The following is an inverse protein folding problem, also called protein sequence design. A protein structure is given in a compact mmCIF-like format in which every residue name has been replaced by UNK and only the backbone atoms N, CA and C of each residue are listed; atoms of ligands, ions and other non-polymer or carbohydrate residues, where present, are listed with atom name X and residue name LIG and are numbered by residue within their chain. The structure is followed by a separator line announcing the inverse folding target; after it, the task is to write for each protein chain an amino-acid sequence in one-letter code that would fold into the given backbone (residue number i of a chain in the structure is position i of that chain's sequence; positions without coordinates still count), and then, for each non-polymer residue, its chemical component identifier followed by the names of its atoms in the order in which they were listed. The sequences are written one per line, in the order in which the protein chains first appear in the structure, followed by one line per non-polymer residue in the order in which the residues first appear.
data_IF_506797616989
#
_entry.id   IF_506797616989
#
_cell.length_a   1.000
_cell.length_b   1.000
_cell.length_c   1.000
_cell.angle_alpha   90.00
_cell.angle_beta   90.00
_cell.angle_gamma   90.00
#
_symmetry.space_group_name_H-M   'P 1'
#
loop_
_entity.id
_entity.type
_entity.pdbx_description
1 polymer ?
#
# COMPACT_ATOMS: atom_id res chain seq x y z
N UNK A 1 6.32 -9.14 16.64
CA UNK A 1 5.63 -10.04 15.26
C UNK A 1 5.62 -11.46 15.12
N UNK A 2 4.58 -12.22 15.06
CA UNK A 2 4.71 -13.53 15.25
C UNK A 2 4.80 -14.57 14.07
N UNK A 3 5.05 -15.84 14.17
CA UNK A 3 5.40 -16.42 12.80
C UNK A 3 4.42 -16.18 12.15
N UNK A 4 2.97 -16.27 12.07
CA UNK A 4 2.24 -16.06 11.01
C UNK A 4 2.00 -14.51 9.89
N UNK A 5 2.26 -13.14 11.28
CA UNK A 5 2.36 -12.08 10.37
C UNK A 5 3.80 -12.42 9.49
N UNK A 6 4.46 -13.10 9.86
CA UNK A 6 6.10 -13.01 9.44
C UNK A 6 5.50 -14.36 7.89
N UNK A 7 4.77 -15.00 8.48
CA UNK A 7 4.73 -15.78 7.14
C UNK A 7 3.63 -15.11 6.20
N UNK A 8 2.91 -14.60 6.53
CA UNK A 8 1.72 -13.72 5.53
C UNK A 8 2.35 -12.61 4.58
N UNK A 9 2.92 -11.68 5.37
CA UNK A 9 4.05 -11.11 4.87
C UNK A 9 5.26 -10.93 3.69
N UNK A 10 5.88 -12.47 3.93
CA UNK A 10 6.39 -13.32 3.21
C UNK A 10 5.85 -13.68 1.54
N UNK A 11 4.66 -14.31 2.11
CA UNK A 11 3.92 -14.84 1.08
C UNK A 11 3.64 -13.87 0.15
N UNK A 12 3.14 -12.40 0.57
CA UNK A 12 2.62 -11.40 0.13
C UNK A 12 3.96 -10.89 -0.61
N UNK A 13 4.47 -10.82 -0.34
CA UNK A 13 6.37 -10.44 -0.92
C UNK A 13 6.32 -10.86 -2.03
N UNK A 14 6.21 -12.51 -2.05
CA UNK A 14 6.79 -13.48 -3.28
C UNK A 14 5.16 -14.00 -3.83
N UNK A 15 4.18 -13.69 -3.90
CA UNK A 15 3.42 -13.60 -4.96
C UNK A 15 3.26 -12.54 -5.63
N UNK A 16 3.99 -11.47 -5.16
CA UNK A 16 4.12 -10.12 -6.34
C UNK A 16 5.08 -10.47 -6.66
N UNK A 17 6.15 -10.70 -5.84
CA UNK A 17 7.81 -10.65 -7.01
C UNK A 17 7.11 -11.47 -8.32
N UNK A 18 6.70 -13.11 -8.09
CA UNK A 18 6.89 -13.98 -8.82
C UNK A 18 5.72 -13.76 -9.73
N UNK A 19 4.78 -12.95 -9.65
CA UNK A 19 3.72 -12.94 -10.82
C UNK A 19 4.30 -11.53 -11.34
N UNK A 20 5.33 -10.43 -11.07
CA UNK A 20 5.84 -9.65 -12.07
C UNK A 20 7.25 -10.83 -13.02
N UNK A 21 7.76 -11.18 -12.25
CA UNK A 21 8.78 -12.37 -12.57
C UNK A 21 8.09 -12.94 -13.81
N UNK A 22 7.41 -13.90 -13.64
CA UNK A 22 6.10 -14.54 -14.89
C UNK A 22 6.04 -13.70 -15.89
N UNK A 23 5.65 -12.16 -15.54
CA UNK A 23 4.79 -11.14 -16.58
C UNK A 23 6.12 -10.71 -17.07
N UNK A 24 7.44 -11.12 -16.87
CA UNK A 24 8.46 -10.05 -17.39
C UNK A 24 8.37 -8.53 -17.17
N UNK A 25 7.81 -7.95 -16.48
CA UNK A 25 7.22 -6.55 -16.45
C UNK A 25 6.43 -6.29 -15.08
N UNK A 26 6.77 -5.28 -14.33
CA UNK A 26 6.37 -4.71 -13.24
C UNK A 26 7.16 -3.98 -12.36
N UNK A 27 6.70 -4.03 -11.44
CA UNK A 27 7.32 -3.17 -10.12
C UNK A 27 7.74 -4.35 -8.69
N UNK A 28 8.69 -4.73 -8.49
CA UNK A 28 8.81 -6.05 -7.58
C UNK A 28 8.95 -4.86 -5.84
N UNK A 29 9.61 -3.72 -6.43
CA UNK A 29 10.99 -3.34 -5.15
C UNK A 29 9.65 -2.44 -3.92
N UNK A 30 8.60 -1.92 -4.27
CA UNK A 30 7.57 -1.52 -3.42
C UNK A 30 7.01 -2.40 -2.87
N UNK A 31 6.16 -3.82 -3.41
CA UNK A 31 5.68 -4.74 -3.19
C UNK A 31 6.12 -5.64 -1.61
N UNK A 32 8.05 -5.42 -2.18
CA UNK A 32 8.58 -5.88 -1.16
C UNK A 32 9.14 -5.42 0.17
N UNK A 33 9.27 -4.26 -0.27
CA UNK A 33 9.64 -3.30 1.06
C UNK A 33 8.23 -2.79 1.91
N UNK A 34 7.06 -2.47 1.22
CA UNK A 34 5.94 -1.83 1.96
C UNK A 34 4.61 -3.26 2.21
N UNK A 35 5.44 -4.59 1.90
CA UNK A 35 4.65 -5.44 2.75
C UNK A 35 3.51 -5.62 3.97
N UNK A 36 5.05 -5.07 4.85
CA UNK A 36 4.63 -5.44 6.25
C UNK A 36 3.52 -4.40 6.80
N UNK A 37 3.41 -3.41 6.18
CA UNK A 37 2.36 -1.96 6.58
C UNK A 37 1.16 -2.52 5.81
N UNK A 38 1.09 -2.77 4.68
CA UNK A 38 0.14 -3.38 3.91
C UNK A 38 -0.65 -4.30 4.86
N UNK A 39 0.47 -5.27 5.16
CA UNK A 39 -0.35 -6.22 6.03
C UNK A 39 -1.12 -6.28 7.22
N UNK A 40 -0.11 -5.42 7.92
CA UNK A 40 -0.75 -4.57 8.87
C UNK A 40 -1.94 -3.73 9.11
N UNK A 41 -2.14 -3.01 8.13
CA UNK A 41 -3.34 -2.65 8.06
C UNK A 41 -4.68 -2.91 7.43
N UNK A 42 -4.31 -4.12 6.36
CA UNK A 42 -5.17 -5.22 6.36
C UNK A 42 -5.52 -6.32 7.53
N UNK A 43 -4.92 -7.22 7.81
CA UNK A 43 -5.00 -7.78 8.89
C UNK A 43 -5.43 -7.04 10.40
N UNK A 44 -5.50 -6.15 10.95
CA UNK A 44 -5.26 -5.94 11.89
C UNK A 44 -6.22 -4.68 12.03
N UNK A 45 -6.57 -4.04 11.46
CA UNK A 45 -6.58 -2.71 11.30
C UNK A 45 -8.28 -1.90 10.44
N UNK A 46 -7.93 -2.47 9.30
CA UNK A 46 -8.74 -1.99 7.74
C UNK A 46 -10.14 -2.64 8.47
N UNK A 47 -11.51 -2.39 8.52
CA UNK A 47 -12.98 -2.62 8.40
C UNK A 47 -13.66 -2.77 7.29
N UNK A 48 -13.58 -4.04 6.64
CA UNK A 48 -13.73 -4.91 5.27
C UNK A 48 -14.64 -5.97 5.61
N UNK A 49 -15.47 -6.52 4.40
CA UNK A 49 -16.19 -7.31 4.31
C UNK A 49 -15.59 -7.70 2.78
N UNK A 50 -14.71 -8.74 2.33
CA UNK A 50 -14.52 -9.59 0.93
C UNK A 50 -16.16 -10.55 0.66
N UNK A 51 -16.46 -11.05 1.28
CA UNK A 51 -18.45 -11.26 0.96
C UNK A 51 -19.09 -10.77 0.54
N UNK A 52 -18.94 -9.58 0.89
CA UNK A 52 -19.85 -7.92 0.31
C UNK A 52 -18.98 -6.43 0.21
N UNK A 53 -17.75 -6.81 -0.69
CA UNK A 53 -16.82 -6.04 -1.09
C UNK A 53 -17.72 -4.65 -1.52
N UNK A 54 -18.64 -4.10 -1.62
CA UNK A 54 -19.37 -3.01 -1.66
C UNK A 54 -20.51 -2.54 -0.77
N UNK A 55 -19.95 -3.25 0.66
CA UNK A 55 -20.64 -2.53 2.01
C UNK A 55 -20.33 -1.24 2.01
N UNK A 56 -21.31 -0.01 2.14
CA UNK A 56 -21.31 1.45 2.04
C UNK A 56 -20.31 1.80 3.24
N UNK A 57 -20.69 0.91 4.27
CA UNK A 57 -19.83 1.54 5.88
C UNK A 57 -18.41 0.59 5.82
N UNK A 58 -17.72 0.08 4.90
CA UNK A 58 -16.58 -0.72 4.87
C UNK A 58 -15.56 0.89 4.74
N UNK A 59 -13.86 0.72 5.25
CA UNK A 59 -12.59 1.21 4.96
C UNK A 59 -12.58 1.21 3.92
N UNK A 60 -11.96 2.38 2.88
CA UNK A 60 -11.31 2.33 1.78
C UNK A 60 -10.09 2.96 1.99
N UNK A 61 -9.28 1.77 1.29
CA UNK A 61 -8.18 1.53 0.69
C UNK A 61 -7.35 1.79 -0.55
N UNK A 62 -6.62 2.64 -1.13
CA UNK A 62 -6.25 3.44 -1.93
C UNK A 62 -4.81 3.34 -2.09
N UNK A 63 -4.74 2.09 -3.24
CA UNK A 63 -2.69 2.30 -3.62
C UNK A 63 -2.47 3.11 -4.45
N UNK A 64 -2.23 4.33 -3.88
CA UNK A 64 -1.69 5.66 -4.60
C UNK A 64 0.05 5.30 -5.79
N UNK A 65 0.57 4.96 -4.61
CA UNK A 65 1.58 4.10 -5.89
C UNK A 65 1.12 2.75 -6.50
N UNK A 66 0.15 3.55 -7.51
CA UNK A 66 -0.12 2.21 -8.28
C UNK A 66 0.41 1.07 -9.14
N UNK A 67 2.09 1.64 -9.35
CA UNK A 67 2.71 0.66 -9.98
C UNK A 67 2.94 -0.31 -9.40
N UNK A 68 2.87 -0.47 -7.56
CA UNK A 68 2.96 -1.67 -6.68
C UNK A 68 1.74 -2.34 -6.78
N UNK A 69 0.62 -2.27 -7.76
CA UNK A 69 -0.61 -3.12 -8.02
C UNK A 69 -0.44 -4.92 -7.68
N UNK A 70 1.07 -5.23 -7.81
CA UNK A 70 0.76 -6.92 -7.83
C UNK A 70 0.83 -6.58 -5.87
N UNK A 71 1.50 -6.02 -5.27
CA UNK A 71 1.20 -5.87 -4.08
C UNK A 71 -0.37 -6.04 -3.58
N UNK A 72 -1.13 -5.12 -4.03
CA UNK A 72 -2.36 -4.65 -3.70
C UNK A 72 -3.21 -5.86 -4.61
N UNK A 73 -2.97 -6.56 -5.52
CA UNK A 73 -3.41 -8.01 -6.17
C UNK A 73 -3.13 -9.44 -5.26
N UNK A 74 -2.38 -9.67 -4.49
CA UNK A 74 -1.27 -10.43 -3.21
C UNK A 74 -2.30 -10.16 -2.54
N UNK A 75 -2.79 -8.77 -2.20
CA UNK A 75 -3.88 -8.54 -0.75
C UNK A 75 -5.12 -9.10 -1.31
N UNK A 76 -5.68 -8.93 -2.19
CA UNK A 76 -7.00 -9.19 -2.75
C UNK A 76 -7.19 -10.60 -2.87
N UNK A 77 -6.00 -11.15 -2.93
CA UNK A 77 -6.31 -12.80 -2.99
C UNK A 77 -6.09 -12.90 -1.65
N UNK A 78 -5.11 -12.75 -0.93
CA UNK A 78 -5.03 -13.62 0.45
C UNK A 78 -6.31 -13.35 1.64
N UNK A 79 -6.61 -12.01 1.23
CA UNK A 79 -7.66 -11.47 2.17
C UNK A 79 -9.21 -11.74 1.38
N UNK A 80 -9.10 -12.79 0.09
CA UNK A 80 -10.84 -13.40 -0.40
C UNK A 80 -11.20 -12.60 -1.02
N UNK A 81 -10.94 -11.47 -1.47
CA UNK A 81 -12.20 -10.85 -2.38
C UNK A 81 -11.83 -11.61 -3.88
N UNK A 82 -11.79 -12.43 -4.31
CA UNK A 82 -12.18 -13.67 -5.07
C UNK A 82 -10.98 -13.88 -5.97
N UNK A 83 -9.85 -13.28 -6.07
CA UNK A 83 -9.01 -13.50 -7.13
C UNK A 83 -8.07 -14.44 -6.21
N UNK A 84 -7.85 -15.18 -7.60
CA UNK A 84 -7.15 -16.52 -7.84
C UNK A 84 -5.47 -16.70 -8.01
N UNK A 85 -5.06 -17.94 -7.86
CA UNK A 85 -3.76 -18.15 -8.10
C UNK A 85 -3.14 -17.52 -9.38
N UNK A 86 -4.84 -18.31 -10.08
CA UNK A 86 -4.51 -18.21 -12.00
C UNK A 86 -4.48 -16.76 -12.18
N UNK A 87 -5.31 -15.61 -11.47
CA UNK A 87 -5.43 -14.63 -11.88
C UNK A 87 -3.68 -13.78 -11.58
N UNK A 88 -3.33 -14.15 -10.34
CA UNK A 88 -2.08 -13.30 -10.28
C UNK A 88 -0.56 -14.03 -11.39
N UNK A 89 -1.13 -15.38 -12.06
CA UNK A 89 -0.48 -15.92 -12.86
C UNK A 89 -0.37 -14.82 -14.05
N UNK A 90 -1.48 -14.46 -14.58
CA UNK A 90 -1.99 -13.73 -15.59
C UNK A 90 -1.60 -11.95 -15.10
N UNK A 91 -0.69 -11.90 -14.20
CA UNK A 91 -0.47 -10.23 -14.16
C UNK A 91 -0.07 -10.09 -15.77
N UNK A 92 -0.83 -8.19 -15.45
CA UNK A 92 -0.38 -7.87 -16.65
C UNK A 92 -0.58 -8.41 -18.31
N UNK A 93 -1.36 -9.44 -18.13
CA UNK A 93 -1.77 -9.74 -19.87
C UNK A 93 -3.47 -9.70 -20.16
N UNK A 94 -3.11 -9.55 -21.41
CA UNK A 94 -4.63 -9.18 -21.93
C UNK A 94 -6.07 -10.01 -21.37
N UNK A 95 -6.90 -8.96 -21.50
CA UNK A 95 -7.97 -9.38 -20.28
C UNK A 95 -7.92 -9.83 -19.19
N UNK A 96 -6.43 -10.02 -18.40
CA UNK A 96 -6.80 -10.30 -16.95
C UNK A 96 -7.12 -9.38 -16.22
N UNK A 97 -7.83 -10.36 -15.19
CA UNK A 97 -8.14 -9.47 -13.49
C UNK A 97 -7.27 -8.56 -12.87
N UNK A 98 -5.99 -8.73 -13.13
CA UNK A 98 -4.63 -8.27 -12.42
C UNK A 98 -4.03 -7.34 -13.31
N UNK A 99 -4.57 -6.08 -14.28
CA UNK A 99 -3.68 -5.44 -15.28
C UNK A 99 -2.12 -4.38 -14.33
N UNK A 100 -2.13 -4.27 -15.33
CA UNK A 100 -0.04 -3.38 -14.75
C UNK A 100 -0.79 -2.21 -13.58
N UNK A 101 -1.83 -1.62 -13.51
CA UNK A 101 -2.24 -0.68 -12.86
C UNK A 101 -3.43 -1.07 -12.16
N UNK A 102 -3.59 -0.58 -10.84
CA UNK A 102 -4.99 -0.82 -10.52
C UNK A 102 -6.63 0.33 -10.77
N UNK A 103 -7.19 -0.79 -11.42
CA UNK A 103 -8.31 -0.45 -12.60
C UNK A 103 -10.04 -0.51 -11.43
N UNK A 104 -10.66 0.50 -11.40
CA UNK A 104 -11.76 0.90 -10.54
C UNK A 104 -12.80 0.15 -11.15
N UNK A 105 -13.81 -0.78 -10.57
CA UNK A 105 -14.50 -1.80 -11.10
C UNK A 105 -14.36 -2.84 -12.36
N UNK A 106 -12.90 -2.71 -12.53
CA UNK A 106 -12.55 -3.90 -12.93
C UNK A 106 -12.01 -5.09 -11.90
N UNK A 107 -11.45 -4.91 -11.36
CA UNK A 107 -11.01 -5.77 -10.23
C UNK A 107 -11.71 -5.63 -8.66
N UNK A 108 -12.31 -6.97 -8.29
CA UNK A 108 -13.11 -6.62 -7.23
C UNK A 108 -12.21 -5.77 -5.91
N UNK A 109 -12.83 -5.43 -5.04
CA UNK A 109 -12.26 -4.37 -4.38
C UNK A 109 -11.12 -3.04 -4.53
N UNK A 110 -10.69 -3.07 -5.71
CA UNK A 110 -9.81 -1.68 -6.15
C UNK A 110 -11.48 -0.75 -6.22
N UNK A 111 -10.40 0.24 -5.28
CA UNK A 111 -11.35 1.73 -4.50
C UNK A 111 -11.07 2.33 -6.13
N UNK A 112 -9.90 2.54 -6.33
CA UNK A 112 -9.65 3.83 -7.42
C UNK A 112 -8.42 3.53 -8.63
N UNK A 113 -8.63 3.95 -9.68
CA UNK A 113 -7.92 3.51 -10.62
C UNK A 113 -6.70 4.38 -10.01
N UNK A 114 -5.34 3.79 -10.49
CA UNK A 114 -4.52 4.40 -10.14
C UNK A 114 -3.26 4.19 -10.63
N UNK A 115 -2.19 4.68 -11.03
CA UNK A 115 -1.01 4.70 -11.92
C UNK A 115 -0.12 6.37 -11.94
N UNK A 116 -0.60 7.28 -12.61
CA UNK A 116 -0.31 8.51 -12.25
C UNK A 116 0.18 9.19 -10.98
N UNK A 117 1.18 9.64 -10.88
CA UNK A 117 1.15 9.31 -9.29
C UNK A 117 0.62 10.58 -8.26
N UNK A 118 0.73 10.35 -7.64
CA UNK A 118 -0.14 11.59 -6.33
C UNK A 118 -2.47 12.07 -6.71
N UNK A 119 -2.73 11.09 -7.52
CA UNK A 119 -3.39 11.24 -7.45
C UNK A 119 -4.26 9.91 -6.94
N UNK A 120 -3.82 8.95 -6.89
CA UNK A 120 -4.32 8.31 -5.43
C UNK A 120 -4.93 9.19 -4.15
N UNK A 121 -3.44 10.06 -3.75
CA UNK A 121 -3.70 10.84 -2.42
C UNK A 121 -4.82 11.49 -2.80
N UNK A 122 -4.72 12.28 -4.06
CA UNK A 122 -6.17 13.03 -4.14
C UNK A 122 -7.55 12.61 -4.11
N UNK A 123 -7.49 11.82 -4.67
CA UNK A 123 -9.03 10.57 -4.15
C UNK A 123 -8.62 10.19 -3.08
N UNK A 124 -7.94 9.95 -2.15
CA UNK A 124 -7.89 9.56 -0.96
C UNK A 124 -9.06 10.88 -0.33
N UNK A 125 -8.26 12.37 -0.17
CA UNK A 125 -9.05 12.92 0.14
C UNK A 125 -10.94 13.75 -0.37
N UNK A 126 -10.72 13.04 -1.12
CA UNK A 126 -12.23 13.36 -2.03
C UNK A 126 -13.43 12.30 -1.52
N UNK A 127 -12.50 11.03 -0.85
CA UNK A 127 -13.31 9.79 -0.35
C UNK A 127 -13.62 10.44 1.07
N UNK A 128 -12.34 10.92 1.65
CA UNK A 128 -12.62 10.96 3.40
C UNK A 128 -13.53 12.41 3.20
N UNK A 129 -13.59 13.08 2.46
CA UNK A 129 -14.25 14.37 1.90
C UNK A 129 -16.12 13.83 2.29
N UNK A 130 -16.40 13.23 1.26
CA UNK A 130 -17.70 12.23 1.23
C UNK A 130 -18.27 11.76 1.84
N UNK A 131 -17.33 11.30 3.14
CA UNK A 131 -17.62 10.22 4.44
C UNK A 131 -18.09 11.73 5.68
N UNK A 132 -16.66 12.49 5.43
CA UNK A 132 -17.34 13.23 6.67
C UNK A 132 -18.87 14.27 6.19
N UNK A 133 -18.74 14.37 5.07
CA UNK A 133 -20.44 15.26 4.50
C UNK A 133 -21.55 14.42 4.74
N UNK A 134 -21.18 12.56 4.43
CA UNK A 134 -22.55 11.64 4.65
C UNK A 134 -22.76 11.49 5.93
N UNK A 135 -21.75 11.39 6.71
CA UNK A 135 -21.43 11.25 8.28
C UNK A 135 -22.53 12.31 9.20
N UNK A 136 -22.43 13.83 8.36
CA UNK A 136 -22.83 15.01 8.91
C UNK A 136 -24.42 15.10 8.15
N UNK A 137 -24.69 14.41 7.40
CA UNK A 137 -26.36 13.95 6.60
C UNK A 137 -26.81 13.41 7.45
N UNK A 138 -26.06 11.97 7.69
CA UNK A 138 -27.30 10.86 8.29
C UNK A 138 -26.99 10.13 9.49
N UNK A 139 -25.67 10.91 10.08
CA UNK A 139 -25.11 9.97 11.14
C UNK A 139 -26.70 10.94 12.58
N UNK A 140 -26.63 9.98 13.51
CA UNK A 140 -27.30 10.78 14.66
C UNK A 140 -27.12 10.63 16.35
N UNK A 141 -27.04 11.07 16.93
CA UNK A 141 -26.17 10.75 18.16
C UNK A 141 -26.55 9.13 18.74
N UNK A 142 -27.25 8.33 18.67
CA UNK A 142 -27.08 6.69 18.72
C UNK A 142 -26.92 6.37 17.57
N UNK A 143 -27.23 6.57 16.57
CA UNK A 143 -26.36 5.78 15.44
C UNK A 143 -25.83 6.29 14.70
N UNK A 144 -24.22 5.81 14.34
CA UNK A 144 -23.40 6.17 13.09
C UNK A 144 -23.54 5.22 12.11
N UNK A 145 -24.61 5.69 11.36
CA UNK A 145 -24.52 5.20 9.58
C UNK A 145 -23.48 5.23 8.79
N UNK A 146 -22.41 6.28 8.67
CA UNK A 146 -21.28 6.42 7.95
C UNK A 146 -19.87 6.74 9.00
N UNK A 147 -18.91 5.92 9.22
CA UNK A 147 -18.14 5.98 10.26
C UNK A 147 -16.79 5.06 9.37
N UNK A 148 -16.32 5.41 8.60
CA UNK A 148 -15.38 4.51 7.63
C UNK A 148 -14.13 5.56 7.67
N UNK A 149 -12.78 4.42 7.71
CA UNK A 149 -11.88 5.42 7.74
C UNK A 149 -11.01 5.64 6.01
N UNK A 150 -10.68 6.45 5.40
CA UNK A 150 -9.61 6.34 4.39
C UNK A 150 -8.14 5.90 4.58
N UNK A 151 -7.69 4.91 3.80
CA UNK A 151 -6.09 5.07 4.08
C UNK A 151 -5.38 5.15 2.47
N UNK A 152 -4.38 6.02 2.60
CA UNK A 152 -4.23 5.68 0.90
C UNK A 152 -2.53 4.92 1.29
N UNK A 153 -1.80 4.37 0.72
CA UNK A 153 -0.74 3.87 0.37
C UNK A 153 0.27 4.57 -0.39
N UNK A 154 1.12 5.56 -0.23
CA UNK A 154 2.17 6.25 -1.37
C UNK A 154 3.98 6.03 -1.17
N UNK A 155 4.57 6.44 -2.40
CA UNK A 155 5.78 6.44 -2.25
C UNK A 155 6.18 7.47 -2.33
N UNK A 156 7.81 7.98 -2.47
CA UNK A 156 8.38 9.44 -2.38
C UNK A 156 7.58 10.26 -3.48
N UNK A 157 7.57 9.50 -4.83
CA UNK A 157 6.98 10.10 -6.04
C UNK A 157 5.28 10.58 -6.26
N UNK A 158 4.15 9.67 -5.51
CA UNK A 158 3.10 9.71 -4.88
C UNK A 158 3.45 11.61 -4.41
N UNK A 159 4.44 12.19 -3.82
CA UNK A 159 4.34 13.42 -2.58
C UNK A 159 5.13 14.24 -3.21
N UNK A 160 5.74 13.92 -4.69
CA UNK A 160 6.72 15.16 -5.26
C UNK A 160 5.70 16.05 -6.36
N UNK A 161 4.29 14.74 -6.51
CA UNK A 161 3.09 15.78 -7.35
C UNK A 161 2.46 16.81 -6.74
N UNK A 162 2.62 17.89 -7.24
CA UNK A 162 1.64 19.26 -7.16
C UNK A 162 0.38 18.80 -6.47
N UNK A 163 -0.61 17.93 -7.45
CA UNK A 163 -2.03 17.99 -6.61
C UNK A 163 -2.02 16.80 -5.64
N UNK A 164 -0.84 15.92 -4.99
CA UNK A 164 -0.61 15.61 -3.32
C UNK A 164 -0.63 16.67 -3.09
N UNK A 165 0.03 17.88 -2.90
CA UNK A 165 0.41 19.12 -2.18
C UNK A 165 -1.01 20.10 -1.59
N UNK A 166 -1.92 19.62 -3.05
CA UNK A 166 -2.96 20.82 -3.41
C UNK A 166 -4.24 20.29 -1.77
N UNK A 167 -4.19 18.66 -2.71
CA UNK A 167 -5.13 18.16 -1.78
C UNK A 167 -4.93 17.81 -0.43
N UNK A 168 -3.79 17.70 0.21
CA UNK A 168 -3.45 17.38 1.07
C UNK A 168 -3.50 18.96 1.95
N UNK A 169 -3.47 19.64 1.66
CA UNK A 169 -3.41 20.93 2.03
C UNK A 169 -5.02 21.47 2.28
N UNK A 170 -5.95 21.19 1.23
CA UNK A 170 -7.72 20.84 1.92
C UNK A 170 -7.95 20.32 2.86
N UNK A 171 -7.35 19.20 2.63
CA UNK A 171 -7.36 17.81 3.78
C UNK A 171 -7.30 18.57 5.05
N UNK A 172 -6.33 19.16 5.93
CA UNK A 172 -5.73 19.89 6.35
C UNK A 172 -6.86 20.74 6.78
N UNK A 173 -7.01 22.34 5.93
CA UNK A 173 -8.27 23.03 6.14
C UNK A 173 -9.60 22.85 6.31
N UNK A 174 -9.79 21.80 5.89
CA UNK A 174 -11.07 21.00 6.11
C UNK A 174 -10.94 20.10 7.57
N UNK A 175 -9.94 19.53 8.09
CA UNK A 175 -9.89 18.73 9.49
C UNK A 175 -10.95 17.48 8.98
N UNK A 176 -10.19 16.98 7.91
CA UNK A 176 -10.72 15.79 7.28
C UNK A 176 -9.87 14.82 8.21
N UNK A 177 -10.17 14.02 9.22
CA UNK A 177 -9.28 13.32 10.28
C UNK A 177 -9.78 11.77 10.36
N UNK A 178 -10.64 11.09 9.05
CA UNK A 178 -10.68 9.91 8.83
C UNK A 178 -9.64 9.35 7.60
N UNK A 179 -8.63 10.30 7.77
CA UNK A 179 -7.54 10.06 5.71
C UNK A 179 -6.25 9.94 6.63
N UNK A 180 -6.17 8.27 6.30
CA UNK A 180 -4.76 7.91 7.04
C UNK A 180 -3.68 7.91 6.15
N UNK A 181 -2.73 8.51 6.11
CA UNK A 181 -1.75 8.33 4.74
C UNK A 181 -0.69 7.06 5.31
N UNK A 182 -0.02 5.86 4.54
CA UNK A 182 1.00 5.43 5.12
C UNK A 182 1.87 5.96 3.64
N UNK A 183 3.04 6.03 4.24
CA UNK A 183 3.94 6.67 3.55
C UNK A 183 5.04 5.49 3.18
N UNK A 184 5.46 4.65 2.46
CA UNK A 184 6.55 4.44 1.87
C UNK A 184 7.97 5.12 1.46
N UNK A 185 8.60 5.52 2.65
CA UNK A 185 9.84 6.24 2.64
C UNK A 185 10.90 5.37 2.41
N UNK A 186 11.42 5.35 0.89
CA UNK A 186 12.27 4.39 0.44
C UNK A 186 13.60 4.65 -0.28
N UNK A 187 13.56 5.82 -0.54
CA UNK A 187 14.76 6.84 -0.69
C UNK A 187 14.72 6.94 -2.17
N UNK A 188 14.14 6.33 -2.80
CA UNK A 188 14.35 5.47 -4.10
C UNK A 188 13.67 5.63 -5.29
N UNK A 189 13.46 6.94 -5.93
CA UNK A 189 12.83 7.15 -7.27
C UNK A 189 13.47 5.82 -8.47
N UNK A 190 12.59 5.92 -9.57
CA UNK A 190 12.92 5.19 -10.78
C UNK A 190 14.41 5.00 -11.41
N UNK A 191 15.51 6.20 -11.34
CA UNK A 191 16.61 6.43 -11.49
C UNK A 191 17.69 6.92 -10.48
N UNK A 192 16.97 6.71 -9.20
CA UNK A 192 18.03 6.67 -8.71
C UNK A 192 17.67 7.25 -6.66
N UNK A 193 18.33 8.07 -6.00
CA UNK A 193 18.00 8.27 -4.83
C UNK A 193 17.34 9.63 -4.81
N UNK A 194 16.00 10.00 -3.75
CA UNK A 194 15.16 10.76 -3.85
C UNK A 194 16.33 12.24 -3.31
N UNK A 195 17.21 12.35 -3.01
CA UNK A 195 18.04 13.41 -2.39
C UNK A 195 18.29 14.29 -3.60
N UNK A 196 18.30 13.62 -4.76
CA UNK A 196 18.74 14.64 -6.15
C UNK A 196 17.53 15.35 -6.76
N UNK A 197 16.13 15.09 -6.19
CA UNK A 197 14.94 15.88 -6.65
C UNK A 197 14.17 16.32 -5.70
N UNK A 198 14.12 15.42 -4.79
CA UNK A 198 13.31 15.77 -3.15
C UNK A 198 13.75 15.64 -1.70
N UNK A 199 14.60 16.47 -1.71
CA UNK A 199 15.37 16.78 -0.49
C UNK A 199 14.85 17.10 0.68
N UNK A 200 13.39 17.37 0.97
CA UNK A 200 12.28 18.47 1.24
C UNK A 200 12.20 17.18 3.05
N UNK A 201 11.81 18.13 4.15
CA UNK A 201 10.87 17.38 4.87
C UNK A 201 9.52 17.10 4.61
N UNK A 202 9.05 16.04 4.29
CA UNK A 202 7.62 15.57 4.08
C UNK A 202 6.74 16.01 5.29
N UNK A 203 6.98 15.69 6.80
CA UNK A 203 6.46 15.58 7.88
C UNK A 203 6.20 16.84 8.13
N UNK A 204 7.30 17.53 7.86
CA UNK A 204 7.08 19.37 8.44
C UNK A 204 6.23 20.34 7.15
N UNK A 205 6.01 19.36 6.16
CA UNK A 205 5.46 19.89 5.06
C UNK A 205 3.91 19.48 5.40
N UNK A 206 3.35 18.52 6.18
CA UNK A 206 2.52 17.77 6.11
C UNK A 206 2.06 18.78 7.31
N UNK A 207 2.83 18.93 8.51
CA UNK A 207 2.44 19.75 10.19
C UNK A 207 1.94 20.98 9.38
N UNK A 208 2.52 21.54 8.83
CA UNK A 208 2.38 23.09 7.76
C UNK A 208 0.85 23.23 7.35
N UNK A 209 0.34 22.28 7.00
CA UNK A 209 -0.93 21.84 6.35
C UNK A 209 -1.95 21.72 7.36
N UNK A 210 -1.43 21.26 8.46
CA UNK A 210 -2.88 20.83 9.42
C UNK A 210 -2.70 19.35 9.91
N UNK A 211 -1.82 18.46 9.11
CA UNK A 211 -1.99 17.28 9.69
C UNK A 211 -1.27 17.20 11.31
N UNK A 212 -1.77 15.45 11.16
CA UNK A 212 -0.99 14.87 12.45
C UNK A 212 -0.36 13.89 11.73
N UNK A 213 1.38 13.84 12.06
CA UNK A 213 2.69 13.46 11.51
C UNK A 213 2.74 12.52 12.27
N UNK A 214 3.22 10.81 11.76
CA UNK A 214 3.51 10.03 12.83
C UNK A 214 5.00 9.84 11.74
N UNK A 215 6.54 8.60 12.55
CA UNK A 215 7.25 7.99 11.85
C UNK A 215 7.65 6.88 12.32
N UNK A 216 7.39 5.93 11.74
CA UNK A 216 8.04 4.38 11.98
C UNK A 216 9.42 4.12 11.64
N UNK A 217 10.23 3.90 12.16
CA UNK A 217 12.28 3.85 11.99
C UNK A 217 12.44 2.46 11.38
N UNK A 218 11.60 1.35 11.35
CA UNK A 218 11.63 0.14 10.46
C UNK A 218 10.34 -0.37 10.11
N UNK A 219 10.02 0.16 8.58
CA UNK A 219 9.26 -0.28 8.09
C UNK A 219 8.76 -2.35 8.49
N UNK A 220 9.63 -3.19 8.86
CA UNK A 220 9.14 -4.48 9.49
C UNK A 220 8.67 -4.60 10.39
N UNK A 221 8.33 -3.38 11.33
CA UNK A 221 7.55 -3.64 12.86
C UNK A 221 6.35 -3.87 12.59
N UNK A 222 5.64 -4.71 13.00
CA UNK A 222 4.54 -4.75 12.71
C UNK A 222 3.54 -4.18 13.62
N UNK A 223 4.18 -4.35 14.87
CA UNK A 223 3.79 -3.66 16.39
C UNK A 223 3.44 -2.15 16.54
N UNK A 224 5.02 -1.36 15.66
CA UNK A 224 5.62 -0.16 15.68
C UNK A 224 4.25 0.66 14.52
N UNK A 225 3.91 -0.25 13.56
CA UNK A 225 2.93 -0.11 12.41
C UNK A 225 1.45 0.54 13.03
N UNK A 226 1.07 -0.96 13.64
CA UNK A 226 0.07 -0.76 14.47
C UNK A 226 -0.70 0.22 15.27
N UNK A 227 0.75 0.57 16.47
CA UNK A 227 0.25 1.40 17.02
C UNK A 227 0.22 2.81 16.26
N UNK A 228 1.16 3.33 15.59
CA UNK A 228 1.08 4.35 14.60
C UNK A 228 -0.46 4.64 14.15
N UNK A 229 -1.14 3.34 13.42
CA UNK A 229 -2.60 3.70 12.84
C UNK A 229 -3.49 4.15 13.98
N UNK A 230 -3.10 3.12 14.92
CA UNK A 230 -4.55 3.30 16.46
C UNK A 230 -3.82 4.40 16.95
N UNK A 231 -3.17 5.90 17.16
CA UNK A 231 -2.46 6.63 17.15
C UNK A 231 -3.59 7.79 16.20
N UNK A 232 -2.99 7.49 15.05
CA UNK A 232 -3.98 8.05 14.10
C UNK A 232 -5.35 8.05 14.20
N UNK A 233 -5.64 6.72 14.45
CA UNK A 233 -7.22 7.16 14.34
C UNK A 233 -7.84 8.01 15.67
N UNK A 234 -7.18 8.33 16.55
CA UNK A 234 -7.65 8.83 17.61
C UNK A 234 -7.42 10.69 17.62
N UNK A 235 -6.53 11.16 16.35
CA UNK A 235 -6.34 12.01 16.02
C UNK A 235 -7.95 12.79 15.66
N UNK A 236 -7.87 14.09 15.70
CA UNK A 236 -8.99 15.19 15.18
C UNK A 236 -8.21 15.25 14.23
N UNK A 237 -7.24 15.35 13.43
CA UNK A 237 -6.41 15.49 12.31
C UNK A 237 -6.37 14.50 11.29
N UNK A 238 -6.31 15.00 9.92
CA UNK A 238 -5.90 13.60 8.67
C UNK A 238 -4.45 13.56 9.37
N UNK A 239 -3.88 12.09 9.17
CA UNK A 239 -2.65 11.85 9.58
C UNK A 239 -1.94 10.98 8.17
N UNK A 240 -0.68 11.59 8.63
CA UNK A 240 0.65 10.63 7.71
C UNK A 240 1.41 10.08 8.50
N UNK A 241 1.86 9.04 8.02
CA UNK A 241 2.69 8.19 9.03
C UNK A 241 4.01 7.59 7.93
N UNK A 242 4.91 8.13 8.28
CA UNK A 242 6.43 7.81 7.26
C UNK A 242 6.88 6.38 7.94
N UNK A 243 6.77 5.95 7.04
CA UNK A 243 7.12 4.37 7.39
C UNK A 243 8.76 4.02 6.62
N UNK A 244 10.10 4.29 7.18
CA UNK A 244 11.31 3.97 6.65
C UNK A 244 11.09 2.74 6.35
N UNK A 245 11.25 2.18 4.77
CA UNK A 245 11.22 0.65 4.37
C UNK A 245 12.79 0.89 3.32
N UNK A 246 12.87 -0.25 3.15
CA UNK A 246 13.80 -0.37 2.05
C UNK A 246 13.49 -1.23 0.93
N UNK A 247 13.32 -0.64 -0.54
CA UNK A 247 12.91 -0.61 -1.75
C UNK A 247 13.52 -2.45 -1.77
N UNK A 248 12.77 -3.26 -2.31
CA UNK A 248 13.50 -4.49 -2.74
C UNK A 248 13.70 -5.28 -1.55
N UNK A 249 12.86 -5.42 -0.07
CA UNK A 249 13.65 -5.76 1.03
C UNK A 249 13.88 -6.84 0.79
N UNK A 250 15.06 -7.91 1.31
CA UNK A 250 15.35 -9.17 1.17
C UNK A 250 16.26 -9.65 0.23
N UNK A 251 15.89 -8.94 -0.97
CA UNK A 251 16.60 -9.25 -2.30
C UNK A 251 18.20 -8.69 -1.91
N UNK A 252 19.56 -9.84 -1.83
CA UNK A 252 20.39 -9.16 -1.01
C UNK A 252 21.35 -8.76 -2.60
N UNK A 253 21.15 -8.94 -3.78
CA UNK A 253 21.67 -8.03 -4.63
C UNK A 253 21.01 -6.59 -5.05
N UNK A 254 19.70 -6.85 -4.90
CA UNK A 254 19.25 -5.25 -5.32
C UNK A 254 18.62 -4.24 -3.95
N UNK A 255 18.16 -5.09 -2.89
CA UNK A 255 17.49 -4.39 -2.06
C UNK A 255 18.16 -3.12 -1.44
N UNK A 256 17.47 -1.63 -1.73
CA UNK A 256 18.06 -0.01 -1.52
C UNK A 256 18.62 0.22 -2.91
N UNK A 257 18.00 -0.50 -3.64
CA UNK A 257 18.98 0.01 -4.99
C UNK A 257 17.58 0.26 -5.76
N UNK A 258 17.51 1.17 -7.06
CA UNK A 258 17.19 2.21 -8.15
C UNK A 258 16.38 0.55 -9.00
N UNK A 259 17.95 -0.54 -9.42
CA UNK A 259 17.54 -1.68 -10.17
C UNK A 259 16.01 -2.33 -9.40
N UNK A 260 15.81 -2.08 -8.14
CA UNK A 260 14.52 -2.93 -7.48
C UNK A 260 13.79 -2.05 -8.13
N UNK A 261 13.40 -1.03 -8.48
CA UNK A 261 12.40 -0.07 -8.64
C UNK A 261 11.16 -0.76 -9.33
N UNK A 262 11.73 -0.88 -11.09
CA UNK A 262 10.95 -0.79 -12.04
C UNK A 262 10.95 -2.32 -12.83
N UNK A 263 11.58 -3.16 -12.39
CA UNK A 263 12.17 -4.29 -13.27
C UNK A 263 11.95 -5.87 -12.50
N UNK A 264 11.43 -6.97 -13.51
CA UNK A 264 11.54 -7.89 -12.35
C UNK A 264 12.90 -8.55 -11.71
N UNK A 265 12.66 -9.05 -10.57
CA UNK A 265 14.29 -9.48 -10.00
C UNK A 265 15.17 -10.46 -10.72
N UNK A 266 14.28 -11.03 -11.10
CA UNK A 266 15.27 -12.41 -12.04
C UNK A 266 14.93 -14.12 -11.09
N UNK A 267 14.93 -14.96 -11.75
CA UNK A 267 14.64 -16.06 -10.96
C UNK A 267 15.62 -16.32 -9.53
N UNK A 268 16.95 -16.30 -9.96
CA UNK A 268 17.80 -16.40 -9.04
C UNK A 268 18.03 -15.57 -7.97
N UNK A 269 17.50 -14.61 -8.10
CA UNK A 269 17.51 -13.27 -7.02
C UNK A 269 16.51 -13.14 -6.41
N UNK A 270 14.88 -13.65 -7.08
CA UNK A 270 13.97 -14.29 -6.32
C UNK A 270 14.10 -15.57 -5.36
N UNK A 271 14.89 -16.63 -5.44
CA UNK A 271 15.33 -17.85 -4.79
C UNK A 271 16.40 -17.58 -3.79
N UNK A 272 17.08 -16.38 -4.11
CA UNK A 272 17.95 -16.33 -3.23
C UNK A 272 17.49 -15.16 -2.01
N UNK A 273 16.23 -14.10 -2.56
CA UNK A 273 15.49 -13.97 -1.69
C UNK A 273 14.77 -14.65 -0.48
N UNK A 274 13.94 -15.46 -1.49
CA UNK A 274 13.49 -17.00 -0.56
C UNK A 274 13.95 -16.88 0.62
N UNK A 275 15.42 -17.91 0.11
CA UNK A 275 16.45 -18.31 1.52
C UNK A 275 16.75 -17.43 2.36
N UNK A 276 17.12 -16.15 2.13
CA UNK A 276 17.44 -14.98 2.68
C UNK A 276 16.07 -14.17 3.94
N UNK A 277 15.02 -14.38 3.44
CA UNK A 277 13.97 -13.96 4.12
C UNK A 277 13.36 -15.55 5.05
N UNK A 278 13.73 -16.82 5.08
CA UNK A 278 14.05 -17.61 5.87
C UNK A 278 12.70 -18.36 4.88
N UNK A 279 12.31 -18.21 3.86
CA UNK A 279 11.11 -18.78 3.21
C UNK A 279 10.80 -20.58 3.72
N UNK A 280 10.10 -20.85 4.33
CA UNK A 280 9.86 -22.45 4.71
C UNK A 280 9.50 -23.66 3.83
N UNK A 281 9.18 -23.64 2.80
CA UNK A 281 8.64 -24.40 1.79
C UNK A 281 9.86 -24.64 0.68
N UNK A 282 9.73 -25.85 0.32
CA UNK A 282 10.72 -26.50 -0.44
C UNK A 282 11.00 -26.18 -1.85
N UNK A 283 9.60 -24.93 -2.67
CA UNK A 283 9.74 -25.05 -3.95
C UNK A 283 10.27 -24.15 -4.10
N UNK A 284 11.45 -23.75 -3.43
CA UNK A 284 12.14 -22.19 -3.97
C UNK A 284 12.39 -21.98 -5.51
N UNK A 285 12.29 -22.59 -5.98
CA UNK A 285 12.09 -22.34 -7.73
C UNK A 285 10.68 -22.52 -8.43
N UNK A 286 10.07 -22.56 -7.45
CA UNK A 286 8.63 -22.61 -7.86
C UNK A 286 8.20 -20.87 -8.29
N UNK A 287 7.54 -20.84 -8.69
CA UNK A 287 7.10 -18.90 -9.42
C UNK A 287 5.89 -19.20 -8.70
N UNK A 288 5.33 -20.14 -8.04
CA UNK A 288 4.00 -20.22 -7.26
C UNK A 288 4.33 -21.03 -6.21
N UNK A 289 4.00 -21.44 -4.52
CA UNK A 289 3.92 -22.21 -4.05
C UNK A 289 3.01 -23.28 -4.61
N UNK A 290 3.35 -24.40 -4.02
CA UNK A 290 2.39 -25.92 -4.70
C UNK A 290 1.49 -25.61 -2.99
N UNK A 291 0.33 -25.94 -2.96
CA UNK A 291 0.00 -26.09 -1.90
C UNK A 291 0.16 -27.58 -1.35
#
# INVERSE_FOLDING_TARGET
MNNMDNLTINTLRFLAAEAIQKAKSGHPGLPLGAAPAAYTLWAKELKANPANPNWDDRDRFILSAGHGSALLYSLLHVFGYGLTIEDLKNFRQRNSLTPGHPEYKHTTGVEVTTGPLGQGIANAVGMALAESHLAAKFNTPEFKVVDHYTYALCGDGCLQEGVASEAASLAGTMGLNKIIVLYDSNHITIEGDTATAFAEDVLKRFEAYGWDTQEVADGNDVDAIQAAIAAAKKSDKPSIIKIETKIGYGAPNKQGKASAHGEPLGEEEIKLTKENLGWPYADKDSLFPKR
#
